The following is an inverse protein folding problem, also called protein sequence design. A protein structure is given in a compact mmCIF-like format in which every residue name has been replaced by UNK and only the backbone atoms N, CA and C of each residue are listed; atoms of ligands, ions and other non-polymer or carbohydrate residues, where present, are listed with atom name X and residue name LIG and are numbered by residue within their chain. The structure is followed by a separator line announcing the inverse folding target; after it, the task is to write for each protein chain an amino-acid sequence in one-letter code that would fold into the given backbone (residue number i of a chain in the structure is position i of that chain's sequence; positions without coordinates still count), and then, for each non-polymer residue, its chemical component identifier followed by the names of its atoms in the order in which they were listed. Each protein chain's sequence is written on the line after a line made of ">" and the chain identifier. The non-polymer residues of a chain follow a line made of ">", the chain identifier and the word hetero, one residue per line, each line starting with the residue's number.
data_IF_382892334056
#
_entry.id   IF_382892334056
#
_cell.length_a   1.000
_cell.length_b   1.000
_cell.length_c   1.000
_cell.angle_alpha   90.00
_cell.angle_beta   90.00
_cell.angle_gamma   90.00
#
_symmetry.space_group_name_H-M   'P 1'
#
loop_
_entity.id
_entity.type
_entity.pdbx_description
1 polymer ?
#
# COMPACT_ATOMS: atom_id res chain seq x y z
N UNK A 1 -17.67 35.38 -19.24
CA UNK A 1 -17.24 34.56 -20.24
C UNK A 1 -15.94 33.54 -19.35
N UNK A 2 -16.05 32.72 -18.65
CA UNK A 2 -15.15 31.39 -17.79
C UNK A 2 -14.11 31.02 -18.82
N UNK A 3 -12.86 31.18 -18.93
CA UNK A 3 -12.26 30.93 -19.96
C UNK A 3 -11.74 29.47 -19.32
N UNK A 4 -12.82 28.54 -19.74
CA UNK A 4 -12.21 26.69 -19.32
C UNK A 4 -11.00 26.88 -19.71
N UNK A 5 -10.27 26.23 -18.59
CA UNK A 5 -8.31 26.02 -18.74
C UNK A 5 -9.07 25.12 -19.33
N UNK A 6 -7.90 24.40 -20.73
CA UNK A 6 -8.26 23.45 -21.48
C UNK A 6 -7.64 22.18 -20.57
N UNK A 7 -8.26 21.06 -20.27
CA UNK A 7 -7.35 20.20 -19.03
C UNK A 7 -6.95 19.30 -20.46
N UNK A 8 -5.94 19.39 -20.64
CA UNK A 8 -4.32 18.60 -21.05
C UNK A 8 -4.17 17.65 -20.08
N UNK A 9 -4.77 16.74 -20.40
CA UNK A 9 -4.70 14.84 -19.78
C UNK A 9 -4.73 13.80 -20.83
N UNK A 10 -3.94 13.60 -20.43
CA UNK A 10 -3.79 12.27 -20.94
C UNK A 10 -4.83 10.94 -20.70
N UNK A 11 -5.58 10.19 -21.92
CA UNK A 11 -6.35 9.48 -22.02
C UNK A 11 -5.59 7.89 -21.74
N UNK A 12 -6.18 7.00 -20.74
CA UNK A 12 -5.04 5.17 -21.17
C UNK A 12 -4.67 5.14 -22.07
N UNK A 13 -5.11 5.50 -23.71
CA UNK A 13 -3.99 4.67 -24.91
C UNK A 13 -3.41 5.81 -25.21
N UNK A 14 -3.46 6.88 -24.73
CA UNK A 14 -2.34 7.99 -24.82
C UNK A 14 -0.97 7.40 -24.26
N UNK A 15 -0.03 7.36 -25.33
CA UNK A 15 1.76 7.29 -25.25
C UNK A 15 2.25 9.04 -24.78
N UNK A 16 2.45 9.11 -23.54
CA UNK A 16 3.54 10.81 -23.57
C UNK A 16 4.30 10.55 -24.16
N UNK A 17 5.18 11.47 -24.41
CA UNK A 17 6.62 11.76 -24.81
C UNK A 17 7.38 11.54 -23.34
N UNK A 18 8.62 10.65 -23.72
CA UNK A 18 9.44 10.16 -22.78
C UNK A 18 9.45 10.50 -21.49
N UNK A 19 10.01 11.77 -20.97
CA UNK A 19 10.26 12.70 -20.30
C UNK A 19 8.77 12.75 -19.64
N UNK A 20 7.53 12.57 -20.11
CA UNK A 20 6.64 13.03 -19.02
C UNK A 20 5.46 11.61 -18.51
N UNK A 21 6.35 10.79 -19.86
CA UNK A 21 6.30 9.01 -18.98
C UNK A 21 6.86 8.96 -17.91
N UNK A 22 7.83 9.00 -17.91
CA UNK A 22 8.72 8.83 -16.66
C UNK A 22 8.40 9.81 -15.17
N UNK A 23 8.17 10.74 -15.24
CA UNK A 23 7.62 11.86 -14.38
C UNK A 23 6.17 11.36 -14.46
N UNK A 24 5.57 11.12 -14.90
CA UNK A 24 4.33 10.43 -14.53
C UNK A 24 4.26 8.97 -13.31
N UNK A 25 5.21 8.16 -14.14
CA UNK A 25 5.77 6.84 -13.32
C UNK A 25 6.44 7.18 -12.10
N UNK A 26 7.17 7.97 -12.20
CA UNK A 26 7.79 8.58 -10.64
C UNK A 26 6.92 9.03 -9.41
N UNK A 27 5.62 9.22 -10.17
CA UNK A 27 4.56 10.09 -9.35
C UNK A 27 3.65 8.97 -8.46
N UNK A 28 3.34 7.79 -9.65
CA UNK A 28 2.57 6.89 -9.32
C UNK A 28 3.00 5.95 -8.17
N UNK A 29 4.55 5.77 -8.50
CA UNK A 29 5.38 4.98 -7.62
C UNK A 29 5.60 5.92 -6.18
N UNK A 30 5.68 7.39 -6.17
CA UNK A 30 5.73 7.95 -4.91
C UNK A 30 4.58 7.99 -4.25
N UNK A 31 3.24 8.48 -4.82
CA UNK A 31 1.93 7.99 -4.55
C UNK A 31 1.58 6.81 -3.76
N UNK A 32 1.83 5.82 -4.22
CA UNK A 32 1.75 4.55 -3.41
C UNK A 32 2.43 4.03 -2.67
N UNK A 33 3.50 4.30 -2.48
CA UNK A 33 4.53 3.65 -2.16
C UNK A 33 4.52 4.08 -0.48
N UNK A 34 4.11 4.70 0.60
CA UNK A 34 3.56 4.81 1.74
C UNK A 34 2.61 3.73 1.81
N UNK A 35 1.65 3.47 1.37
CA UNK A 35 0.92 2.81 1.40
C UNK A 35 1.28 1.08 1.52
N UNK A 36 1.78 0.79 0.76
CA UNK A 36 1.98 -0.36 0.19
C UNK A 36 3.38 -0.88 1.26
N UNK A 37 3.96 0.22 1.39
CA UNK A 37 5.36 -0.03 2.98
C UNK A 37 4.22 -0.43 4.56
N UNK A 38 3.49 0.38 4.32
CA UNK A 38 3.18 0.47 6.20
C UNK A 38 2.41 -0.61 5.99
N UNK A 39 1.75 -1.65 5.06
CA UNK A 39 1.24 -2.67 5.10
C UNK A 39 2.25 -3.66 5.03
N UNK A 40 3.52 -3.71 4.56
CA UNK A 40 4.34 -4.75 4.76
C UNK A 40 4.77 -5.09 6.31
N UNK A 41 5.26 -2.99 6.80
CA UNK A 41 5.60 -3.06 8.08
C UNK A 41 4.73 -3.67 8.75
N UNK A 42 3.70 -3.45 9.16
CA UNK A 42 2.51 -3.96 10.11
C UNK A 42 2.28 -5.02 10.01
N UNK A 43 2.20 -5.97 8.94
CA UNK A 43 2.22 -7.33 8.45
C UNK A 43 3.71 -8.00 8.85
N UNK A 44 4.74 -7.53 9.34
CA UNK A 44 5.78 -8.38 9.31
C UNK A 44 6.33 -8.94 8.16
N UNK A 45 6.25 -8.57 6.71
CA UNK A 45 6.59 -8.95 5.39
C UNK A 45 8.01 -8.18 4.99
N UNK A 46 8.51 -8.80 4.39
CA UNK A 46 9.67 -8.33 3.56
C UNK A 46 9.34 -6.69 2.84
N UNK A 47 9.45 -5.81 2.87
CA UNK A 47 9.08 -4.09 2.61
C UNK A 47 9.37 -4.57 0.55
N UNK A 48 11.12 -4.92 0.58
CA UNK A 48 11.76 -5.41 -0.77
C UNK A 48 10.37 -6.18 -1.75
N UNK A 49 10.36 -7.44 -1.00
CA UNK A 49 9.18 -8.44 -1.47
C UNK A 49 8.21 -7.66 -1.88
N UNK A 50 7.45 -7.09 -1.15
CA UNK A 50 6.07 -6.57 -1.20
C UNK A 50 6.15 -5.26 -2.58
N UNK A 51 7.16 -4.70 -2.69
CA UNK A 51 7.33 -3.84 -3.66
C UNK A 51 7.45 -4.57 -4.90
N UNK A 52 8.58 -5.27 -5.13
CA UNK A 52 7.98 -6.32 -6.17
C UNK A 52 7.53 -6.69 -6.57
N UNK A 53 6.47 -7.73 -5.87
CA UNK A 53 5.21 -8.34 -5.73
C UNK A 53 4.27 -7.49 -6.64
N UNK A 54 3.98 -6.56 -6.35
CA UNK A 54 2.64 -5.24 -6.14
C UNK A 54 3.74 -5.12 -7.62
N UNK A 55 4.58 -4.17 -7.95
CA UNK A 55 5.58 -4.16 -9.53
C UNK A 55 4.82 -5.28 -10.31
N UNK A 56 5.39 -6.61 -10.36
CA UNK A 56 4.82 -7.56 -11.16
C UNK A 56 3.41 -7.77 -11.06
N UNK A 57 3.01 -8.07 -10.44
CA UNK A 57 1.04 -7.61 -10.26
C UNK A 57 0.67 -6.46 -11.04
N UNK A 58 0.81 -5.49 -10.91
CA UNK A 58 0.57 -4.24 -11.79
C UNK A 58 0.65 -5.03 -12.97
N UNK A 59 1.73 -5.38 -13.41
CA UNK A 59 2.38 -5.31 -14.83
C UNK A 59 1.13 -6.57 -15.43
N UNK A 60 1.28 -7.62 -14.61
CA UNK A 60 0.13 -8.55 -15.42
C UNK A 60 -1.21 -8.07 -15.37
N UNK A 61 -1.57 -7.37 -14.13
CA UNK A 61 -3.24 -6.92 -14.51
C UNK A 61 -3.73 -5.54 -15.60
N UNK A 62 -2.17 -5.15 -15.89
CA UNK A 62 -2.57 -4.31 -17.42
C UNK A 62 -2.08 -5.04 -18.32
N UNK A 63 -1.39 -6.24 -18.83
CA UNK A 63 -1.47 -7.18 -19.63
C UNK A 63 -2.61 -7.71 -20.25
N UNK A 64 -3.20 -8.47 -18.84
CA UNK A 64 -4.38 -9.24 -18.51
C UNK A 64 -5.32 -7.99 -19.01
N UNK A 65 -5.67 -6.90 -19.04
CA UNK A 65 -6.89 -5.99 -19.03
C UNK A 65 -6.49 -5.22 -20.72
N UNK A 66 -5.88 -5.66 -21.07
CA UNK A 66 -5.01 -5.49 -22.44
C UNK A 66 -4.70 -3.67 -22.85
N UNK A 67 -4.49 -3.10 -21.41
CA UNK A 67 -3.99 -1.56 -21.00
C UNK A 67 -5.28 -0.91 -20.96
N UNK A 68 -6.87 -1.41 -20.88
CA UNK A 68 -8.04 -0.90 -21.18
C UNK A 68 -8.10 -0.20 -19.08
N UNK A 69 -7.42 -1.20 -18.15
CA UNK A 69 -8.04 -0.57 -16.70
C UNK A 69 -6.40 -0.13 -16.30
N UNK A 70 -6.49 1.13 -16.22
CA UNK A 70 -5.35 1.94 -15.70
C UNK A 70 -5.43 1.70 -13.75
N UNK A 71 -5.25 0.87 -13.46
CA UNK A 71 -4.99 0.40 -12.25
C UNK A 71 -3.64 -0.45 -11.38
N UNK A 72 -3.40 0.50 -10.52
CA UNK A 72 -1.86 0.46 -9.37
C UNK A 72 -2.42 -1.18 -8.27
N UNK A 73 -2.08 -2.27 -8.27
CA UNK A 73 -1.99 -3.12 -7.22
C UNK A 73 -1.17 -2.89 -6.07
N UNK A 74 -1.28 -2.09 -5.08
CA UNK A 74 -0.80 -2.07 -3.96
C UNK A 74 -1.20 -2.82 -3.06
N UNK A 75 -0.76 -2.99 -1.86
CA UNK A 75 -0.93 -4.17 -0.75
C UNK A 75 -2.69 -3.77 -0.15
N UNK A 76 -3.54 -4.62 -0.17
CA UNK A 76 -4.76 -4.53 0.61
C UNK A 76 -4.66 -4.29 2.32
N UNK A 77 -5.41 -3.19 2.73
CA UNK A 77 -5.55 -2.77 4.16
C UNK A 77 -6.36 -3.87 4.71
N UNK A 78 -7.48 -4.36 4.15
CA UNK A 78 -8.60 -5.39 4.20
C UNK A 78 -8.41 -6.91 5.00
N UNK A 79 -6.27 -7.11 4.35
CA UNK A 79 -5.96 -8.04 4.82
C UNK A 79 -4.97 -7.97 6.27
N UNK A 80 -4.64 -6.44 6.51
CA UNK A 80 -3.81 -6.61 7.65
C UNK A 80 -4.47 -7.12 8.99
N UNK A 81 -5.34 -6.97 9.63
CA UNK A 81 -6.12 -7.57 10.86
C UNK A 81 -6.19 -9.40 10.65
N UNK A 82 -6.60 -9.68 9.39
CA UNK A 82 -6.40 -11.23 9.19
C UNK A 82 -4.75 -11.83 9.15
N UNK A 83 -4.22 -10.84 8.26
CA UNK A 83 -2.95 -11.30 8.55
C UNK A 83 -2.17 -11.29 9.85
N UNK A 84 -2.53 -10.37 10.34
CA UNK A 84 -1.99 -10.19 12.18
C UNK A 84 -2.73 -11.38 13.38
N UNK A 85 -3.90 -11.64 12.99
CA UNK A 85 -4.42 -12.45 14.04
C UNK A 85 -4.12 -13.97 13.81
N UNK A 86 -3.59 -14.25 12.52
CA UNK A 86 -3.41 -15.59 11.78
C UNK A 86 -1.97 -15.88 12.52
N UNK A 87 -1.07 -14.32 11.91
CA UNK A 87 0.36 -14.69 13.00
C UNK A 87 0.12 -14.89 14.32
N UNK A 88 -0.20 -13.67 14.52
CA UNK A 88 -0.10 -13.78 16.48
C UNK A 88 -0.86 -14.97 16.91
N UNK A 89 -1.79 -15.92 16.21
CA UNK A 89 -2.28 -17.06 16.56
C UNK A 89 -1.36 -18.26 16.61
N UNK A 90 -0.68 -18.34 15.52
CA UNK A 90 0.19 -19.84 14.85
C UNK A 90 1.22 -19.51 14.98
N UNK A 91 2.04 -18.17 15.08
CA UNK A 91 3.53 -17.93 15.02
C UNK A 91 3.52 -16.73 16.09
N UNK A 92 3.52 -16.85 17.14
CA UNK A 92 3.28 -15.69 18.37
C UNK A 92 4.51 -15.15 18.05
N UNK A 93 5.54 -15.48 18.45
CA UNK A 93 7.37 -15.16 18.19
C UNK A 93 7.34 -13.99 17.17
N UNK A 94 6.77 -13.68 16.32
CA UNK A 94 6.70 -12.98 15.10
C UNK A 94 6.17 -11.57 15.40
N UNK A 95 5.23 -11.41 16.72
CA UNK A 95 5.26 -10.13 17.57
C UNK A 95 5.44 -9.50 18.71
N UNK A 96 5.80 -11.11 19.44
CA UNK A 96 6.55 -10.62 20.80
C UNK A 96 7.85 -9.89 20.70
N UNK A 97 8.27 -9.49 19.71
CA UNK A 97 9.67 -8.66 19.97
C UNK A 97 9.34 -7.75 18.71
N UNK A 98 9.04 -6.58 19.47
CA UNK A 98 8.79 -5.11 19.23
C UNK A 98 9.96 -4.41 17.92
N UNK A 99 10.90 -5.09 17.87
CA UNK A 99 12.13 -4.71 17.16
C UNK A 99 12.18 -5.38 15.58
N UNK A 100 11.62 -6.56 15.73
CA UNK A 100 11.62 -7.59 14.42
C UNK A 100 10.56 -6.66 13.44
N UNK A 101 11.45 -6.72 12.21
CA UNK A 101 10.62 -5.82 11.09
C UNK A 101 10.21 -7.13 9.90
N UNK A 102 10.87 -8.42 9.65
CA UNK A 102 10.51 -9.64 9.15
C UNK A 102 10.39 -10.41 9.59
N UNK A 103 9.18 -11.38 9.68
CA UNK A 103 9.13 -12.67 9.86
C UNK A 103 8.28 -13.73 8.68
N UNK A 104 10.37 -14.53 8.41
CA UNK A 104 9.64 -15.26 7.46
C UNK A 104 8.63 -16.44 7.57
N UNK A 105 8.77 -17.18 8.92
CA UNK A 105 7.74 -18.07 9.68
C UNK A 105 6.59 -17.76 9.18
N UNK A 106 6.27 -16.50 9.61
CA UNK A 106 4.80 -16.28 9.57
C UNK A 106 4.20 -15.57 8.55
N UNK A 107 4.55 -15.27 7.41
CA UNK A 107 4.68 -14.94 6.06
C UNK A 107 4.96 -16.24 5.14
N UNK A 108 5.42 -17.05 5.27
CA UNK A 108 4.89 -18.58 5.25
C UNK A 108 3.62 -18.99 5.30
N UNK A 109 3.22 -19.15 6.47
CA UNK A 109 2.01 -19.62 6.62
C UNK A 109 0.85 -18.62 6.06
N UNK A 110 0.84 -17.28 6.54
CA UNK A 110 0.12 -16.91 6.00
C UNK A 110 0.31 -16.70 3.97
N UNK A 111 1.09 -17.06 3.40
CA UNK A 111 0.95 -17.20 2.21
C UNK A 111 -0.03 -18.02 1.45
N UNK A 112 -0.17 -18.97 2.22
CA UNK A 112 -0.72 -20.02 1.75
C UNK A 112 -2.63 -19.75 1.79
N UNK A 113 -2.74 -18.75 2.73
CA UNK A 113 -3.89 -18.14 3.12
C UNK A 113 -4.50 -17.10 1.92
N UNK A 114 -3.10 -16.14 1.84
CA UNK A 114 -3.65 -15.43 0.57
C UNK A 114 -3.49 -16.11 -1.01
N UNK A 115 -2.85 -17.36 -1.07
CA UNK A 115 -2.90 -17.50 -2.42
C UNK A 115 -4.48 -18.42 -2.59
N UNK A 116 -5.04 -19.02 -1.64
CA UNK A 116 -6.40 -19.72 -1.28
C UNK A 116 -7.16 -18.41 -1.44
N UNK A 117 -6.85 -17.57 -0.72
CA UNK A 117 -8.15 -16.01 -1.54
C UNK A 117 -7.84 -15.94 -2.66
N UNK A 118 -6.90 -15.87 -2.82
CA UNK A 118 -6.60 -15.51 -4.26
C UNK A 118 -7.39 -16.25 -5.47
N UNK A 119 -7.45 -17.41 -5.12
CA UNK A 119 -8.34 -18.62 -5.74
C UNK A 119 -9.51 -18.35 -5.83
N UNK A 120 -10.13 -17.93 -4.86
CA UNK A 120 -11.59 -18.06 -4.53
C UNK A 120 -11.90 -16.59 -5.02
N UNK A 121 -11.30 -15.58 -5.07
CA UNK A 121 -11.17 -14.47 -5.67
C UNK A 121 -11.57 -14.42 -7.35
N UNK A 122 -10.38 -15.33 -7.86
CA UNK A 122 -10.72 -15.72 -9.14
C UNK A 122 -12.05 -16.64 -9.26
N UNK A 123 -12.14 -17.40 -8.78
CA UNK A 123 -14.01 -18.30 -9.00
C UNK A 123 -14.81 -17.07 -9.28
N UNK A 124 -14.84 -16.65 -8.06
CA UNK A 124 -15.99 -15.29 -7.76
C UNK A 124 -16.08 -14.56 -8.98
N UNK A 125 -14.91 -14.09 -9.34
CA UNK A 125 -14.67 -13.32 -11.00
C UNK A 125 -15.35 -13.89 -11.92
N UNK A 126 -14.91 -15.25 -12.36
CA UNK A 126 -15.83 -16.02 -12.80
C UNK A 126 -16.97 -16.19 -13.21
N UNK A 127 -17.63 -16.80 -11.75
CA UNK A 127 -19.14 -16.42 -11.43
C UNK A 127 -19.80 -15.29 -11.70
N UNK A 128 -18.91 -14.04 -11.36
CA UNK A 128 -19.59 -13.11 -11.92
C UNK A 128 -19.93 -12.30 -13.23
N UNK A 129 -18.87 -13.38 -14.17
CA UNK A 129 -18.98 -13.63 -15.49
C UNK A 129 -20.62 -14.02 -16.05
N UNK A 130 -20.08 -15.08 -15.39
CA UNK A 130 -21.59 -15.94 -15.73
C UNK A 130 -23.21 -15.65 -15.32
N UNK A 131 -23.00 -14.79 -13.85
CA UNK A 131 -24.26 -13.87 -13.69
C UNK A 131 -24.81 -12.71 -14.17
N UNK A 132 -23.80 -12.29 -14.23
CA UNK A 132 -23.96 -10.82 -14.86
C UNK A 132 -23.68 -9.42 -14.16
N UNK A 133 -23.36 -8.46 -13.93
CA UNK A 133 -23.21 -7.55 -13.46
C UNK A 133 -24.32 -7.11 -12.37
N UNK A 134 -25.36 -7.23 -12.90
CA UNK A 134 -26.93 -6.77 -12.18
C UNK A 134 -26.77 -7.36 -10.75
N UNK A 135 -27.01 -8.67 -11.19
CA UNK A 135 -26.57 -9.90 -9.43
C UNK A 135 -25.23 -9.30 -8.27
N UNK A 136 -24.51 -8.76 -8.59
CA UNK A 136 -23.34 -8.22 -7.84
C UNK A 136 -23.86 -6.74 -7.67
N UNK A 137 -24.37 -6.21 -8.31
CA UNK A 137 -24.82 -4.80 -7.89
C UNK A 137 -26.02 -4.66 -6.77
N UNK A 138 -26.74 -6.15 -6.93
CA UNK A 138 -27.80 -6.19 -5.88
C UNK A 138 -27.31 -6.91 -4.39
N UNK A 139 -26.27 -8.05 -4.48
CA UNK A 139 -25.68 -8.34 -3.22
C UNK A 139 -24.46 -7.24 -2.63
N UNK A 140 -23.79 -6.73 -3.35
CA UNK A 140 -23.08 -5.36 -3.08
C UNK A 140 -23.25 -4.18 -3.25
N UNK A 141 -24.19 -3.74 -2.92
CA UNK A 141 -24.64 -1.98 -3.48
C UNK A 141 -24.05 -1.10 -2.44
N UNK A 142 -23.88 0.31 -3.46
CA UNK A 142 -23.50 1.37 -2.84
C UNK A 142 -23.71 1.44 -1.32
N UNK A 143 -24.76 1.35 -0.72
CA UNK A 143 -24.80 1.46 0.85
C UNK A 143 -24.20 0.20 1.68
N UNK A 144 -23.37 -0.73 0.87
CA UNK A 144 -22.83 -1.93 1.58
C UNK A 144 -21.29 -1.57 1.44
N UNK A 145 -20.86 -1.62 0.12
CA UNK A 145 -19.68 -1.36 0.15
C UNK A 145 -18.97 0.17 0.60
N UNK A 146 -19.93 1.15 0.65
CA UNK A 146 -19.06 1.93 0.88
C UNK A 146 -18.93 2.14 2.59
N UNK A 147 -20.27 1.82 3.93
CA UNK A 147 -19.83 1.74 4.94
C UNK A 147 -18.66 0.76 5.16
N UNK A 148 -18.58 -0.34 4.62
CA UNK A 148 -17.46 -1.59 4.52
C UNK A 148 -15.96 -0.99 4.41
N UNK A 149 -15.74 0.09 3.46
CA UNK A 149 -14.93 0.81 2.93
C UNK A 149 -14.26 1.74 4.39
N UNK A 150 -15.28 2.39 4.77
CA UNK A 150 -15.53 2.96 5.63
C UNK A 150 -14.39 2.31 7.04
N UNK A 151 -15.45 1.64 7.97
CA UNK A 151 -14.83 0.27 8.79
C UNK A 151 -13.27 -0.09 8.63
N UNK A 152 -13.17 -0.55 7.06
CA UNK A 152 -11.35 -1.14 7.01
C UNK A 152 -10.43 0.00 7.42
N UNK A 153 -10.68 1.46 7.30
CA UNK A 153 -9.59 3.14 7.29
C UNK A 153 -10.06 3.18 8.82
N UNK A 154 -11.45 2.95 9.44
CA UNK A 154 -12.01 3.46 10.77
C UNK A 154 -10.81 2.35 11.79
N UNK A 155 -10.68 0.68 11.27
CA UNK A 155 -9.95 -0.08 11.99
C UNK A 155 -8.63 0.36 11.96
N UNK A 156 -7.94 1.13 11.29
CA UNK A 156 -6.60 1.06 11.16
C UNK A 156 -6.24 2.89 11.72
N UNK A 157 -7.15 3.00 12.89
CA UNK A 157 -6.79 4.28 13.42
C UNK A 157 -5.80 4.07 14.77
N UNK A 158 -6.69 2.92 15.26
CA UNK A 158 -5.72 2.59 16.54
C UNK A 158 -4.20 1.92 16.45
N UNK A 159 -3.80 1.45 15.06
CA UNK A 159 -2.72 1.29 14.91
C UNK A 159 -2.01 2.46 14.83
N UNK A 160 -2.78 3.70 13.84
CA UNK A 160 -2.18 5.01 13.72
C UNK A 160 -1.69 5.43 15.03
N UNK A 161 -2.51 5.77 15.98
CA UNK A 161 -2.42 6.17 17.46
C UNK A 161 -1.12 5.39 18.13
N UNK A 162 -1.14 4.23 17.74
CA UNK A 162 -0.21 3.70 18.93
C UNK A 162 1.17 4.21 18.36
N UNK A 163 1.55 4.05 16.98
CA UNK A 163 2.59 4.64 15.86
C UNK A 163 2.87 5.71 16.23
N UNK A 164 2.02 6.79 16.15
CA UNK A 164 2.32 8.16 16.66
C UNK A 164 2.49 8.14 18.39
N UNK A 165 1.95 7.85 19.27
CA UNK A 165 2.63 7.63 20.73
C UNK A 165 3.83 7.27 20.48
N UNK A 166 4.60 6.65 19.82
CA UNK A 166 5.99 6.31 19.98
C UNK A 166 6.60 7.81 20.13
N UNK A 167 6.02 9.28 19.35
CA UNK A 167 7.23 9.59 18.93
C UNK A 167 5.72 11.44 18.73
N UNK A 168 4.78 11.70 19.65
CA UNK A 168 3.79 12.47 19.27
C UNK A 168 4.09 13.94 18.51
N UNK A 169 5.44 14.61 18.70
CA UNK A 169 5.93 15.48 18.32
C UNK A 169 5.85 15.70 16.69
N UNK A 170 6.76 14.73 16.35
CA UNK A 170 7.22 14.14 15.35
C UNK A 170 5.90 14.04 14.08
N UNK A 171 4.84 12.78 14.90
CA UNK A 171 3.80 12.91 14.42
C UNK A 171 2.70 13.76 14.17
N UNK A 172 2.75 15.04 15.26
CA UNK A 172 1.89 16.12 14.69
C UNK A 172 2.46 16.92 13.81
N UNK A 173 3.91 17.11 13.78
CA UNK A 173 4.76 17.85 12.96
C UNK A 173 4.06 17.17 11.45
N UNK A 174 4.54 15.66 11.15
CA UNK A 174 4.12 15.47 10.02
C UNK A 174 2.99 15.29 9.27
N UNK A 175 2.02 15.02 10.17
CA UNK A 175 0.87 15.31 9.71
C UNK A 175 0.51 16.84 9.65
N UNK A 176 0.58 17.64 10.22
CA UNK A 176 0.63 19.24 9.60
C UNK A 176 1.31 20.05 8.80
N UNK A 177 2.47 19.24 8.14
CA UNK A 177 2.89 18.99 7.00
C UNK A 177 2.12 18.94 6.02
N UNK A 178 1.58 17.42 6.04
CA UNK A 178 0.99 16.67 4.80
C UNK A 178 -0.60 17.70 5.11
N UNK A 179 -1.15 18.32 5.94
CA UNK A 179 -2.28 18.89 5.73
C UNK A 179 -2.42 19.95 5.31
N UNK A 180 -0.83 20.37 5.37
CA UNK A 180 -0.54 22.28 5.00
C UNK A 180 -0.46 21.96 3.32
N UNK A 181 0.63 21.20 2.93
CA UNK A 181 0.79 20.74 1.62
C UNK A 181 -0.20 20.03 0.69
N UNK A 182 -1.14 19.49 1.35
CA UNK A 182 -2.17 19.61 0.65
C UNK A 182 -3.77 20.46 -0.16
N UNK A 183 -3.31 21.11 1.38
CA UNK A 183 -4.03 22.76 0.67
C UNK A 183 -3.18 23.61 0.10
N UNK A 184 -1.76 24.00 0.47
CA UNK A 184 -1.06 24.70 -0.46
C UNK A 184 -0.80 24.25 -1.70
N UNK A 185 -0.52 22.85 -1.64
CA UNK A 185 -0.71 22.38 -3.19
C UNK A 185 -1.95 21.65 -4.10
N UNK A 186 -2.89 21.84 -3.50
CA UNK A 186 -4.13 21.71 -4.46
C UNK A 186 -4.03 22.30 -5.44
N UNK A 187 -4.35 21.91 -6.79
CA UNK A 187 -4.39 23.07 -8.17
C UNK A 187 -2.88 22.80 -8.76
N UNK A 188 -2.08 22.62 -7.80
CA UNK A 188 -0.46 23.23 -8.55
C UNK A 188 0.65 21.56 -9.20
N UNK A 189 -0.52 21.04 -10.36
CA UNK A 189 -0.14 20.05 -11.18
C UNK A 189 0.39 18.50 -10.31
N UNK A 190 1.57 18.19 -10.64
CA UNK A 190 2.69 17.03 -10.46
C UNK A 190 2.61 17.40 -8.64
N UNK A 191 2.75 18.62 -8.58
CA UNK A 191 3.20 18.79 -6.87
C UNK A 191 1.85 18.18 -6.19
N UNK A 192 0.48 18.56 -6.41
CA UNK A 192 -0.87 18.41 -5.87
C UNK A 192 -0.98 17.09 -5.48
N UNK A 193 -0.62 16.10 -6.13
CA UNK A 193 -0.36 15.20 -5.65
C UNK A 193 0.76 14.18 -4.95
N UNK A 194 1.42 14.56 -4.76
CA UNK A 194 2.38 14.40 -3.55
C UNK A 194 2.42 14.95 -2.13
N UNK A 195 1.36 15.60 -1.71
CA UNK A 195 1.62 15.84 -0.10
C UNK A 195 1.83 14.43 1.31
N UNK A 196 1.19 13.70 0.99
CA UNK A 196 1.93 12.38 1.91
C UNK A 196 3.83 12.42 1.51
N UNK A 197 3.90 12.34 0.68
CA UNK A 197 5.35 12.27 0.83
C UNK A 197 5.90 13.32 1.14
N UNK A 198 5.73 14.66 0.64
CA UNK A 198 6.15 15.48 1.85
C UNK A 198 6.35 16.40 3.15
N UNK A 199 4.91 15.48 3.52
CA UNK A 199 4.55 15.70 4.64
C UNK A 199 5.54 14.56 5.52
N UNK A 200 5.98 13.34 4.73
CA UNK A 200 6.34 12.60 5.54
C UNK A 200 8.42 12.91 5.16
N UNK A 201 8.53 13.43 4.19
CA UNK A 201 10.01 13.80 4.51
C UNK A 201 9.99 15.12 4.97
N UNK A 202 9.49 16.17 5.30
CA UNK A 202 9.37 17.11 6.49
C UNK A 202 9.54 16.48 7.84
N UNK A 203 8.60 15.28 8.52
CA UNK A 203 8.61 14.50 9.28
C UNK A 203 9.67 13.88 9.84
N UNK A 204 10.39 13.07 8.60
CA UNK A 204 11.69 12.21 8.98
C UNK A 204 12.79 13.48 8.89
N UNK A 205 13.30 14.97 8.28
CA UNK A 205 14.23 15.71 8.71
C UNK A 205 13.83 15.89 10.16
N UNK A 206 12.72 16.40 10.42
CA UNK A 206 12.49 16.44 12.03
C UNK A 206 13.01 15.80 12.73
N UNK A 207 12.73 14.72 12.35
CA UNK A 207 13.38 13.10 12.61
C UNK A 207 14.93 13.30 13.29
N UNK A 208 15.78 13.40 12.25
CA UNK A 208 16.98 13.43 12.47
C UNK A 208 17.37 14.85 13.33
N UNK A 209 16.53 15.88 13.17
CA UNK A 209 16.97 17.24 13.85
C UNK A 209 16.60 16.74 15.36
N UNK A 210 15.93 16.04 16.27
CA UNK A 210 16.37 14.95 17.01
C UNK A 210 16.52 14.60 17.67
N UNK A 211 17.49 13.64 16.58
CA UNK A 211 18.72 12.29 16.75
C UNK A 211 17.99 11.34 17.11
N UNK A 212 16.92 11.07 16.54
CA UNK A 212 16.23 10.06 17.01
C UNK A 212 16.52 8.59 15.74
N UNK A 213 16.93 9.22 14.71
CA UNK A 213 17.09 8.37 13.76
C UNK A 213 18.55 7.59 13.45
N UNK A 214 18.63 6.51 13.71
CA UNK A 214 19.63 5.33 13.25
C UNK A 214 19.55 5.08 12.30
N UNK A 215 21.55 5.78 11.47
CA UNK A 215 21.70 5.25 10.29
C UNK A 215 22.23 3.71 10.13
N UNK A 216 22.85 3.35 11.26
CA UNK A 216 23.20 2.37 11.29
C UNK A 216 22.70 1.44 10.11
N UNK A 217 21.72 1.59 10.21
CA UNK A 217 20.83 0.31 9.17
C UNK A 217 20.72 0.68 7.61
N UNK A 218 21.25 2.47 7.52
CA UNK A 218 21.03 2.13 6.08
C UNK A 218 23.17 1.94 5.96
N UNK A 219 24.12 2.33 6.69
CA UNK A 219 25.26 2.14 6.71
C UNK A 219 25.28 0.40 6.23
N UNK A 220 24.64 -0.11 6.74
CA UNK A 220 24.99 -1.54 6.57
C UNK A 220 24.42 -2.82 5.37
N UNK A 221 23.27 -1.57 4.81
CA UNK A 221 22.64 -1.83 4.37
C UNK A 221 23.51 -2.54 2.32
N UNK A 222 23.62 -3.31 1.55
CA UNK A 222 23.81 -3.73 0.35
C UNK A 222 23.29 -2.88 -0.48
N UNK A 223 24.18 -2.09 -1.67
CA UNK A 223 23.61 -1.05 -2.51
C UNK A 223 22.59 -2.25 -3.28
N UNK A 224 22.91 -3.71 -3.58
CA UNK A 224 21.94 -4.18 -4.46
C UNK A 224 21.62 -5.59 -3.68
N UNK A 225 20.25 -5.81 -2.92
CA UNK A 225 19.96 -6.83 -2.47
C UNK A 225 18.31 -7.53 -3.47
N UNK A 226 18.48 -8.77 -3.12
CA UNK A 226 17.65 -9.60 -3.89
C UNK A 226 16.76 -9.38 -2.54
N UNK A 227 15.40 -8.91 -3.41
CA UNK A 227 13.76 -9.32 -1.85
C UNK A 227 13.93 -10.78 -1.76
N UNK A 228 13.50 -11.08 -0.30
CA UNK A 228 13.20 -12.21 0.78
C UNK A 228 12.19 -12.65 0.54
N UNK A 229 12.37 -13.40 -1.05
CA UNK A 229 11.05 -14.19 -1.13
C UNK A 229 10.85 -15.22 -0.69
N UNK A 230 9.81 -15.91 0.09
CA UNK A 230 9.49 -16.67 0.39
C UNK A 230 8.43 -17.63 -0.02
N UNK A 231 8.24 -19.11 0.11
CA UNK A 231 7.31 -20.14 -0.76
C UNK A 231 6.35 -20.44 0.70
N UNK A 232 5.18 -20.66 0.14
CA UNK A 232 3.96 -20.59 1.16
C UNK A 232 4.22 -22.38 1.45
N UNK A 233 3.86 -22.43 3.16
CA UNK A 233 3.80 -24.05 3.50
C UNK A 233 2.18 -24.30 3.73
N UNK A 234 1.88 -25.42 3.68
CA UNK A 234 0.24 -25.74 3.54
C UNK A 234 0.21 -26.72 4.48
N UNK A 235 1.36 -27.23 4.92
CA UNK A 235 1.43 -28.18 6.17
C UNK A 235 1.15 -27.61 7.46
N UNK A 236 0.12 -28.16 7.99
CA UNK A 236 -0.30 -27.41 9.49
C UNK A 236 0.59 -27.23 9.81
N UNK A 237 0.94 -26.11 10.77
CA UNK A 237 1.98 -26.06 11.63
C UNK A 237 2.07 -26.69 12.69
N UNK A 238 3.00 -27.38 13.64
CA UNK A 238 2.57 -27.87 14.29
C UNK A 238 1.85 -27.20 15.89
#
# INVERSE_FOLDING_TARGET
>A
MSVKAVVRGYMPEDVPPFGALLSLAVQQVLTMFPATVLVAILTKMDVGATLFTSGIGTIIALLVSRRRIPMYYGSSFSYIAVIMAAMIQFVPDCFNDVTMTYCPEGVRLVQAGIIGTGVLEILLGLLIVRVGKAALDKVLPASITGPVALLIGLSLAGAAINMAAANWAVALVTLAATILASVYLQGKGLLGMLPIVIGAAVGYAFSVLLGIVDFSVVDNAAWVALPNLTLPVFDGVP
#
